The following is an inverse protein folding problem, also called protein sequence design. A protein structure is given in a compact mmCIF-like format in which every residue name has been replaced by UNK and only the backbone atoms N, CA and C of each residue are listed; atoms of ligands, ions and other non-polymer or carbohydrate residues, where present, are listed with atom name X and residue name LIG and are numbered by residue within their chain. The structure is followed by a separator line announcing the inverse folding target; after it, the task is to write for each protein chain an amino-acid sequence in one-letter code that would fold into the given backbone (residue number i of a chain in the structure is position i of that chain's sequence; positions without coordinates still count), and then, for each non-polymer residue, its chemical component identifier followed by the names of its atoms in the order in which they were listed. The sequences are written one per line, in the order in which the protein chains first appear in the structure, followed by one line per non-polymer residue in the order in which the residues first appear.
data_IF_205777101997
#
_entry.id   IF_205777101997
#
_cell.length_a   1.000
_cell.length_b   1.000
_cell.length_c   1.000
_cell.angle_alpha   90.00
_cell.angle_beta   90.00
_cell.angle_gamma   90.00
#
_symmetry.space_group_name_H-M   'P 1'
#
loop_
_entity.id
_entity.type
_entity.pdbx_description
1 polymer ?
#
# COMPACT_ATOMS: atom_id res chain seq x y z
N UNK A 1 1.46 12.03 14.45
CA UNK A 1 1.91 11.23 15.68
C UNK A 1 3.44 10.50 15.53
N UNK A 2 4.15 10.86 16.27
CA UNK A 2 5.26 10.03 16.03
C UNK A 2 5.12 8.22 16.74
N UNK A 3 6.05 7.29 16.41
CA UNK A 3 6.32 6.41 16.27
C UNK A 3 5.97 5.84 17.38
N UNK A 4 6.74 6.67 18.52
CA UNK A 4 7.05 6.27 19.95
C UNK A 4 5.21 6.93 20.58
N UNK A 5 4.84 7.89 20.23
CA UNK A 5 3.30 8.09 20.63
C UNK A 5 2.34 7.22 20.34
N UNK A 6 2.36 6.70 19.40
CA UNK A 6 1.74 5.10 18.95
C UNK A 6 1.91 4.12 20.02
N UNK A 7 2.70 3.92 20.28
CA UNK A 7 3.57 2.94 20.96
C UNK A 7 2.89 3.03 22.84
N UNK A 8 2.75 4.19 22.92
CA UNK A 8 2.22 4.55 24.32
C UNK A 8 0.86 4.81 23.99
N UNK A 9 0.07 4.76 23.01
CA UNK A 9 -1.46 4.73 22.35
C UNK A 9 -1.79 3.34 23.16
N UNK A 10 -1.38 2.28 21.98
CA UNK A 10 -1.08 1.05 22.00
C UNK A 10 -1.32 0.24 23.87
N UNK A 11 -0.50 0.78 24.27
CA UNK A 11 -0.08 0.11 25.62
C UNK A 11 -1.38 1.16 26.78
N UNK A 12 -1.90 2.03 26.45
CA UNK A 12 -3.23 2.88 26.77
C UNK A 12 -3.94 1.85 26.80
N UNK A 13 -4.51 1.12 25.30
CA UNK A 13 -5.37 0.72 25.40
C UNK A 13 -6.00 1.39 24.35
N UNK A 14 -5.62 2.19 23.58
CA UNK A 14 -6.73 3.44 22.55
C UNK A 14 -6.89 2.93 21.49
N UNK A 15 -7.43 1.80 21.30
CA UNK A 15 -7.37 1.13 19.94
C UNK A 15 -8.07 2.18 18.60
N UNK A 16 -8.94 2.47 18.46
CA UNK A 16 -9.77 3.16 17.73
C UNK A 16 -8.67 4.57 17.52
N UNK A 17 -8.27 5.46 18.57
CA UNK A 17 -7.16 6.64 18.09
C UNK A 17 -6.19 5.99 17.68
N UNK A 18 -5.39 4.90 18.03
CA UNK A 18 -4.34 4.43 17.12
C UNK A 18 -5.03 4.03 15.72
N UNK A 19 -5.89 3.33 15.60
CA UNK A 19 -6.26 3.07 13.82
C UNK A 19 -6.84 3.70 13.10
N UNK A 20 -7.57 4.97 13.87
CA UNK A 20 -7.37 6.27 13.14
C UNK A 20 -5.95 7.25 12.95
N UNK A 21 -5.07 7.18 13.45
CA UNK A 21 -3.94 7.72 13.26
C UNK A 21 -3.37 7.39 11.72
N UNK A 22 -2.85 8.93 11.03
CA UNK A 22 -2.25 8.33 10.19
C UNK A 22 -0.70 8.02 9.90
N UNK A 23 0.20 7.69 11.24
CA UNK A 23 1.08 8.16 11.74
C UNK A 23 1.28 6.23 10.43
N UNK A 24 1.08 5.10 10.55
CA UNK A 24 1.22 4.11 10.13
C UNK A 24 1.46 4.54 8.62
N UNK A 25 0.46 5.01 8.23
CA UNK A 25 0.45 5.16 7.03
C UNK A 25 1.47 6.03 6.22
N UNK A 26 1.94 6.93 7.00
CA UNK A 26 3.33 7.50 6.65
C UNK A 26 4.85 6.51 6.83
N UNK A 27 4.55 5.44 6.87
CA UNK A 27 5.68 4.52 7.38
C UNK A 27 6.38 4.12 5.39
N UNK A 28 6.87 4.00 5.21
CA UNK A 28 7.91 4.33 3.87
C UNK A 28 9.11 2.71 4.26
N UNK A 29 9.03 2.04 5.19
CA UNK A 29 10.15 1.07 5.31
C UNK A 29 11.40 1.21 5.44
N UNK A 30 11.62 2.72 6.17
CA UNK A 30 13.14 3.18 5.87
C UNK A 30 14.19 2.20 6.96
N UNK A 31 13.39 1.55 8.14
CA UNK A 31 13.94 1.17 9.23
C UNK A 31 14.58 1.43 10.23
N UNK A 32 14.97 3.42 9.50
CA UNK A 32 15.42 3.79 10.71
C UNK A 32 15.07 4.11 12.02
N UNK A 33 13.95 4.30 12.35
CA UNK A 33 13.27 3.76 13.74
C UNK A 33 13.70 2.38 14.47
N UNK A 34 13.59 1.37 14.10
CA UNK A 34 14.30 0.27 14.13
C UNK A 34 15.72 0.15 14.71
N UNK A 35 16.30 0.37 13.74
CA UNK A 35 18.13 0.67 14.18
C UNK A 35 18.78 1.51 15.05
N UNK A 36 17.85 2.61 15.53
CA UNK A 36 17.97 3.42 16.57
C UNK A 36 17.43 2.87 18.19
N UNK A 37 16.74 2.19 17.85
CA UNK A 37 15.49 1.41 19.15
C UNK A 37 16.46 0.77 19.71
N UNK A 38 17.38 1.03 21.03
CA UNK A 38 18.03 0.58 21.83
C UNK A 38 17.05 -0.77 22.75
N UNK A 39 15.87 -1.25 22.30
CA UNK A 39 15.17 -2.05 22.89
C UNK A 39 14.84 -2.80 21.29
N UNK A 40 15.21 -3.03 20.42
CA UNK A 40 15.41 -3.72 19.55
C UNK A 40 14.03 -3.80 18.84
N UNK A 41 13.22 -3.36 19.27
CA UNK A 41 11.71 -3.01 18.87
C UNK A 41 11.54 -3.01 17.14
N UNK A 42 10.42 -3.83 16.87
CA UNK A 42 10.08 -4.14 15.29
C UNK A 42 9.79 -3.77 14.72
N UNK A 43 9.78 -2.20 15.20
CA UNK A 43 8.34 -1.17 14.84
C UNK A 43 8.01 -0.66 13.28
N UNK A 44 9.27 -1.31 12.45
CA UNK A 44 8.04 -1.56 11.63
C UNK A 44 7.04 -2.35 11.05
N UNK A 45 7.25 -3.64 11.28
CA UNK A 45 6.02 -4.45 11.45
C UNK A 45 5.19 -4.04 12.41
N UNK A 46 5.67 -3.77 13.36
CA UNK A 46 4.05 -3.29 13.92
C UNK A 46 3.43 -2.33 13.00
N UNK A 47 3.97 -1.02 12.62
CA UNK A 47 3.26 -0.25 11.45
C UNK A 47 2.53 -0.97 10.50
N UNK A 48 3.23 -2.02 9.95
CA UNK A 48 2.20 -2.73 9.03
C UNK A 48 1.43 -3.74 9.67
N UNK A 49 1.43 -3.91 10.77
CA UNK A 49 0.24 -4.66 11.49
C UNK A 49 -0.91 -3.92 11.67
N UNK A 50 -0.57 -2.39 12.17
CA UNK A 50 -1.64 -1.74 12.17
C UNK A 50 -2.65 -1.07 11.13
N UNK A 51 -1.80 -1.04 9.84
CA UNK A 51 -2.17 -0.76 8.55
C UNK A 51 -3.38 -1.70 8.20
N UNK A 52 -2.79 -2.90 8.49
CA UNK A 52 -3.76 -4.35 8.07
C UNK A 52 -5.39 -3.51 8.98
N UNK A 53 -4.63 -4.05 10.15
CA UNK A 53 -5.36 -3.64 11.63
C UNK A 53 -6.96 -2.58 10.83
N UNK A 54 -6.30 -1.45 10.24
CA UNK A 54 -6.68 -0.35 10.02
C UNK A 54 -8.05 -0.62 8.91
N UNK A 55 -7.64 -1.74 7.80
CA UNK A 55 -8.49 -1.98 6.63
C UNK A 55 -9.40 -2.94 7.32
N UNK A 56 -9.25 -3.82 7.77
CA UNK A 56 -9.77 -5.16 8.68
C UNK A 56 -10.89 -4.22 9.23
N UNK A 57 -10.71 -3.52 9.98
CA UNK A 57 -11.77 -2.64 11.19
C UNK A 57 -12.53 -1.70 10.45
N UNK A 58 -12.09 -1.27 8.90
CA UNK A 58 -12.41 -0.17 8.02
C UNK A 58 -12.55 1.41 9.24
N UNK A 59 -11.19 1.38 9.86
CA UNK A 59 -10.89 2.64 10.63
C UNK A 59 -10.12 3.18 10.01
N UNK A 60 -10.06 4.24 9.52
CA UNK A 60 -9.03 4.88 9.09
C UNK A 60 -9.25 6.14 8.81
N UNK A 61 -8.99 7.29 8.79
CA UNK A 61 -8.59 8.93 8.97
C UNK A 61 -9.04 9.27 7.15
N UNK A 62 -10.53 9.82 6.96
CA UNK A 62 -10.96 10.16 5.36
C UNK A 62 -9.94 10.89 4.74
N UNK A 63 -8.74 11.89 5.13
CA UNK A 63 -7.45 12.54 4.66
C UNK A 63 -6.74 11.26 4.28
N UNK A 64 -6.90 9.84 4.94
CA UNK A 64 -5.19 9.13 4.46
C UNK A 64 -6.28 7.52 3.71
N UNK A 65 -7.42 8.01 3.27
CA UNK A 65 -8.21 6.98 2.09
C UNK A 65 -7.49 6.52 1.03
N UNK A 66 -6.70 7.58 0.57
CA UNK A 66 -6.06 7.26 -0.85
C UNK A 66 -4.81 5.97 -0.73
N UNK A 67 -4.23 6.12 0.79
CA UNK A 67 -3.37 4.78 0.51
C UNK A 67 -3.73 3.43 1.01
N UNK A 68 -4.92 3.15 1.18
CA UNK A 68 -5.90 1.67 1.62
C UNK A 68 -5.97 1.54 0.00
N UNK A 69 -6.62 2.37 -0.58
CA UNK A 69 -7.46 2.37 -1.79
C UNK A 69 -6.45 2.30 -3.25
N UNK A 70 -5.21 3.05 -3.00
CA UNK A 70 -3.45 2.52 -3.70
C UNK A 70 -3.38 1.51 -3.78
N UNK A 71 -3.08 0.80 -2.28
CA UNK A 71 -2.65 -0.49 -1.36
C UNK A 71 -3.37 -1.52 -2.47
N UNK A 72 -4.64 -1.65 -2.04
CA UNK A 72 -5.76 -2.92 -2.52
C UNK A 72 -5.74 -2.82 -3.83
N UNK A 73 -5.86 -1.70 -4.98
CA UNK A 73 -5.27 -1.47 -6.38
C UNK A 73 -4.05 -1.99 -6.49
N UNK A 74 -2.69 -1.61 -6.30
CA UNK A 74 -1.75 -2.16 -6.42
C UNK A 74 -1.95 -4.23 -6.08
N UNK A 75 -2.47 -4.60 -4.78
CA UNK A 75 -2.39 -5.88 -4.91
C UNK A 75 -3.03 -6.49 -5.80
N UNK A 76 -4.14 -6.46 -5.98
CA UNK A 76 -4.93 -6.91 -6.91
C UNK A 76 -4.35 -6.93 -8.79
N UNK A 77 -3.89 -6.06 -9.09
CA UNK A 77 -2.51 -5.57 -9.84
C UNK A 77 -1.55 -6.84 -10.10
N UNK A 78 -1.03 -6.81 -8.99
CA UNK A 78 -0.08 -8.19 -8.68
C UNK A 78 -0.41 -9.50 -8.83
N UNK A 79 -1.91 -9.54 -7.75
CA UNK A 79 -2.56 -10.64 -8.23
C UNK A 79 -2.89 -11.48 -9.63
N UNK A 80 -3.11 -10.15 -10.27
CA UNK A 80 -3.66 -10.80 -11.98
C UNK A 80 -2.14 -11.08 -12.62
N UNK A 81 -1.71 -10.19 -12.56
CA UNK A 81 0.20 -10.18 -13.96
C UNK A 81 0.82 -10.43 -13.18
N UNK A 82 1.17 -10.65 -11.75
CA UNK A 82 2.58 -10.82 -10.94
C UNK A 82 3.56 -9.93 -10.76
N UNK A 83 2.77 -9.01 -11.25
CA UNK A 83 3.82 -7.47 -11.61
C UNK A 83 2.95 -6.07 -11.92
N UNK A 84 3.45 -4.87 -10.74
CA UNK A 84 2.78 -3.73 -11.16
C UNK A 84 3.17 -3.39 -12.74
N UNK A 85 2.46 -2.16 -13.54
CA UNK A 85 2.60 -1.77 -14.53
C UNK A 85 1.89 -0.60 -14.08
N UNK A 86 3.41 0.51 -14.25
CA UNK A 86 2.69 1.75 -13.94
C UNK A 86 1.38 2.57 -14.15
N UNK A 87 1.60 2.75 -15.62
CA UNK A 87 0.13 3.40 -16.54
C UNK A 87 -1.25 2.86 -15.83
N UNK A 88 -1.19 1.43 -16.33
CA UNK A 88 -2.27 0.32 -15.88
C UNK A 88 -2.91 0.70 -14.62
N UNK A 89 -1.95 0.61 -13.36
CA UNK A 89 -2.35 1.07 -11.80
C UNK A 89 -2.83 2.63 -11.55
N UNK A 90 -2.68 3.53 -12.76
CA UNK A 90 -2.15 4.79 -11.77
C UNK A 90 -3.90 5.21 -13.03
N UNK A 91 -3.68 4.83 -14.06
CA UNK A 91 -5.22 4.76 -14.70
C UNK A 91 -6.22 4.05 -14.08
N UNK A 92 -6.14 2.74 -13.54
CA UNK A 92 -7.34 2.20 -12.64
C UNK A 92 -7.45 2.49 -11.56
N UNK A 93 -6.30 3.53 -10.85
CA UNK A 93 -6.54 3.67 -9.69
C UNK A 93 -7.30 5.17 -9.68
N UNK A 94 -6.98 5.98 -10.65
CA UNK A 94 -7.65 7.10 -10.79
C UNK A 94 -9.37 7.08 -11.54
N UNK A 95 -9.08 6.10 -12.28
CA UNK A 95 -10.64 5.96 -12.90
C UNK A 95 -11.60 5.14 -12.06
N UNK A 96 -11.40 4.59 -11.08
CA UNK A 96 -11.68 4.25 -9.66
C UNK A 96 -11.96 5.10 -8.65
N UNK A 97 -11.67 5.54 -8.22
CA UNK A 97 -11.27 6.50 -6.85
C UNK A 97 -11.50 8.21 -7.02
N UNK A 98 -10.54 8.35 -8.43
CA UNK A 98 -10.03 10.52 -8.70
C UNK A 98 -10.61 10.18 -10.15
N UNK A 99 -11.50 10.36 -10.66
CA UNK A 99 -12.01 10.62 -12.34
C UNK A 99 -11.69 11.68 -12.77
N UNK A 100 -11.73 12.63 -11.79
CA UNK A 100 -11.27 14.53 -12.08
C UNK A 100 -10.52 14.58 -12.21
N UNK A 101 -9.30 14.05 -11.03
CA UNK A 101 -7.90 14.33 -10.79
C UNK A 101 -7.34 13.52 -12.31
N UNK A 102 -7.36 12.39 -13.01
CA UNK A 102 -7.18 12.02 -14.59
C UNK A 102 -6.71 13.26 -15.40
N UNK A 103 -7.97 13.95 -15.56
CA UNK A 103 -7.34 14.74 -16.60
C UNK A 103 -6.49 16.15 -16.37
N UNK A 104 -6.05 16.14 -15.00
CA UNK A 104 -5.43 17.05 -14.93
C UNK A 104 -3.57 16.30 -15.35
N UNK A 105 -3.95 15.02 -14.99
CA UNK A 105 -2.26 14.56 -14.74
C UNK A 105 -2.36 14.44 -16.32
N UNK A 106 -3.07 14.00 -17.42
CA UNK A 106 -2.84 13.98 -19.03
C UNK A 106 -2.00 14.67 -18.99
N UNK A 107 -1.17 15.78 -19.10
CA UNK A 107 -0.08 16.57 -19.68
C UNK A 107 1.16 16.13 -19.52
N UNK A 108 0.81 15.79 -17.63
CA UNK A 108 2.33 15.43 -17.41
C UNK A 108 2.64 13.59 -18.26
N UNK A 109 1.32 12.67 -18.39
CA UNK A 109 1.72 11.38 -19.03
C UNK A 109 1.74 11.51 -20.23
N UNK A 110 1.36 12.60 -20.93
CA UNK A 110 1.65 12.77 -22.64
C UNK A 110 3.14 12.77 -22.82
N UNK A 111 3.67 14.21 -21.84
CA UNK A 111 5.39 14.07 -21.87
C UNK A 111 6.05 13.04 -21.40
N UNK A 112 5.85 12.26 -20.51
CA UNK A 112 6.21 10.81 -20.10
C UNK A 112 5.96 9.89 -21.50
N UNK A 113 4.84 9.88 -22.12
CA UNK A 113 4.79 9.43 -23.58
C UNK A 113 6.08 9.30 -24.55
N UNK A 114 5.68 10.96 -25.11
CA UNK A 114 6.73 11.29 -25.89
C UNK A 114 8.56 11.07 -25.76
N UNK A 115 8.85 11.06 -24.05
CA UNK A 115 9.86 10.38 -23.62
C UNK A 115 10.67 9.11 -23.70
N UNK A 116 9.56 8.62 -23.84
CA UNK A 116 9.61 6.70 -24.12
C UNK A 116 9.95 6.30 -22.54
N UNK A 117 8.76 7.20 -21.44
CA UNK A 117 9.47 6.65 -20.32
C UNK A 117 8.13 5.82 -19.74
N UNK A 118 7.41 5.84 -20.59
CA UNK A 118 6.34 4.94 -20.45
C UNK A 118 6.14 3.83 -21.53
N UNK A 119 5.85 2.63 -21.06
CA UNK A 119 4.94 1.73 -21.77
C UNK A 119 3.94 1.69 -22.23
N UNK A 120 3.18 1.79 -23.21
CA UNK A 120 1.54 1.87 -23.90
C UNK A 120 1.03 0.04 -23.46
N UNK A 121 0.94 -0.77 -22.03
CA UNK A 121 0.59 -1.61 -21.89
C UNK A 121 -0.36 -1.96 -22.74
N UNK A 122 -0.74 -2.10 -23.81
CA UNK A 122 -1.30 -2.81 -24.79
C UNK A 122 -0.79 -4.05 -24.46
N UNK A 123 0.14 -4.79 -23.99
CA UNK A 123 0.58 -6.24 -24.02
C UNK A 123 0.70 -6.85 -22.66
N UNK A 124 -0.34 -6.49 -21.58
CA UNK A 124 -0.19 -6.94 -20.09
C UNK A 124 -0.28 -8.20 -20.09
N UNK A 125 1.16 -9.24 -20.43
CA UNK A 125 1.33 -10.72 -20.41
C UNK A 125 1.78 -10.75 -18.87
N UNK A 126 0.90 -11.63 -18.21
CA UNK A 126 1.30 -12.08 -16.76
C UNK A 126 2.61 -12.72 -17.04
N UNK A 127 3.50 -12.86 -15.86
CA UNK A 127 4.62 -13.70 -15.67
C UNK A 127 4.11 -14.78 -15.51
N UNK A 128 5.53 -15.71 -16.08
CA UNK A 128 5.64 -16.91 -16.54
C UNK A 128 5.34 -17.10 -14.95
N UNK A 129 5.52 -17.32 -13.82
CA UNK A 129 5.54 -17.61 -12.75
C UNK A 129 3.99 -17.45 -12.03
N UNK A 130 2.98 -17.14 -12.58
CA UNK A 130 2.05 -16.70 -11.79
C UNK A 130 1.43 -17.28 -11.12
N UNK A 131 1.10 -19.03 -11.77
CA UNK A 131 0.51 -19.67 -10.36
C UNK A 131 1.22 -20.05 -9.11
N UNK A 132 2.86 -20.26 -9.43
CA UNK A 132 3.82 -20.33 -8.09
C UNK A 132 3.44 -19.07 -7.58
N UNK A 133 3.16 -17.73 -8.02
CA UNK A 133 3.09 -16.63 -6.87
C UNK A 133 1.78 -16.69 -6.31
N UNK A 134 0.88 -16.98 -7.25
CA UNK A 134 -0.65 -17.14 -6.26
C UNK A 134 -0.77 -18.23 -5.10
N UNK A 135 -0.33 -19.37 -5.58
CA UNK A 135 -0.03 -20.55 -4.38
C UNK A 135 0.47 -19.82 -3.31
N UNK A 136 2.41 -19.29 -3.58
CA UNK A 136 2.88 -18.82 -2.33
C UNK A 136 1.66 -17.91 -1.51
N UNK A 137 0.91 -16.59 -2.50
CA UNK A 137 -0.13 -15.72 -1.87
C UNK A 137 -1.17 -16.41 -1.10
N UNK A 138 -1.59 -17.13 -1.51
CA UNK A 138 -2.92 -18.29 -0.97
C UNK A 138 -2.18 -18.97 0.47
N UNK A 139 -0.98 -19.90 0.59
CA UNK A 139 -0.38 -19.93 1.62
C UNK A 139 0.06 -18.85 2.99
N UNK A 140 0.62 -17.64 2.15
CA UNK A 140 0.62 -16.70 3.15
C UNK A 140 -0.62 -16.26 3.69
N UNK A 141 -1.56 -16.29 2.89
CA UNK A 141 -3.10 -15.71 3.59
C UNK A 141 -3.52 -16.99 4.80
N UNK A 142 -3.26 -18.49 4.26
CA UNK A 142 -3.59 -19.67 5.26
C UNK A 142 -2.62 -19.34 6.65
N UNK A 143 -1.54 -19.30 6.17
CA UNK A 143 -0.42 -18.73 7.79
C UNK A 143 -0.55 -17.36 8.49
N UNK A 144 -1.68 -16.54 7.96
CA UNK A 144 -1.78 -15.33 8.66
C UNK A 144 -1.20 -14.15 8.53
N UNK A 145 -0.71 -14.44 7.19
CA UNK A 145 -0.09 -13.48 6.36
C UNK A 145 -1.04 -12.03 5.73
N UNK A 146 -0.36 -11.70 5.32
CA UNK A 146 -1.19 -10.28 4.17
C UNK A 146 -2.52 -10.95 3.81
N UNK A 147 -3.88 -10.41 4.06
CA UNK A 147 -4.86 -10.98 3.25
C UNK A 147 -4.77 -10.09 1.84
#
# INVERSE_FOLDING_TARGET
HTPRLIFAMVKAGMRDAVLKSNTHWYCVSCYYCMTRCPQEIHITDIMYTLKRMSIEAGIYDKHVKDAPEFSETFIDYVKKYGRSFEVGLATRYHLSHHPMNMMGMAPMGMGMLRKGRMDLALTRKPIKGLDQLNKILAKAEELGGIP
#
